data_IF_957150741284
#
_entry.id   IF_957150741284
#
_cell.length_a   1.000
_cell.length_b   1.000
_cell.length_c   1.000
_cell.angle_alpha   90.00
_cell.angle_beta   90.00
_cell.angle_gamma   90.00
#
_symmetry.space_group_name_H-M   'P 1'
#
loop_
_entity.id
_entity.type
_entity.pdbx_description
1 polymer ?
#
# COMPACT_ATOMS: atom_id res chain seq x y z
N UNK A 1 5.85 25.57 -1.58
CA UNK A 1 5.13 25.11 -0.95
C UNK A 1 4.11 23.83 -1.53
N UNK A 2 2.90 24.80 -1.83
CA UNK A 2 1.94 24.17 -2.28
C UNK A 2 2.40 23.31 -3.45
N UNK A 3 3.14 23.50 -4.45
CA UNK A 3 3.87 22.69 -5.63
C UNK A 3 3.79 21.32 -4.74
N UNK A 4 4.61 21.22 -3.92
CA UNK A 4 5.53 19.98 -3.18
C UNK A 4 4.23 19.30 -2.49
N UNK A 5 3.18 20.20 -1.86
CA UNK A 5 2.15 19.48 -1.56
C UNK A 5 1.52 18.37 -2.68
N UNK A 6 0.65 19.24 -3.66
CA UNK A 6 0.62 18.83 -4.79
C UNK A 6 0.96 17.20 -5.48
N UNK A 7 2.13 17.54 -5.84
CA UNK A 7 2.86 16.47 -5.97
C UNK A 7 2.93 15.30 -5.36
N UNK A 8 3.08 15.62 -4.00
CA UNK A 8 2.94 14.50 -2.79
C UNK A 8 1.66 13.97 -3.42
N UNK A 9 0.62 14.61 -3.31
CA UNK A 9 -1.19 14.23 -3.47
C UNK A 9 -0.88 13.22 -4.16
N UNK A 10 -0.58 14.02 -5.69
CA UNK A 10 -0.76 13.41 -7.06
C UNK A 10 0.43 12.17 -7.47
N UNK A 11 1.51 11.74 -6.69
CA UNK A 11 1.98 10.86 -6.72
C UNK A 11 0.99 9.46 -5.66
N UNK A 12 0.41 10.02 -4.43
CA UNK A 12 -0.32 8.76 -4.08
C UNK A 12 -1.54 8.35 -4.17
N UNK A 13 -2.24 9.07 -5.77
CA UNK A 13 -2.87 9.02 -6.65
C UNK A 13 -2.64 7.83 -7.30
N UNK A 14 -1.53 8.27 -7.79
CA UNK A 14 -0.58 7.31 -9.10
C UNK A 14 -0.52 5.99 -7.87
N UNK A 15 -0.63 5.65 -6.88
CA UNK A 15 -0.02 4.92 -5.92
C UNK A 15 -1.43 4.01 -6.09
N UNK A 16 -2.67 4.72 -6.05
CA UNK A 16 -3.52 4.13 -5.56
C UNK A 16 -3.88 3.80 -6.90
N UNK A 17 -3.74 3.61 -7.98
CA UNK A 17 -3.73 3.30 -9.47
C UNK A 17 -3.29 1.58 -9.25
N UNK A 18 -1.81 2.18 -9.10
CA UNK A 18 -0.93 0.67 -8.99
C UNK A 18 -1.56 -0.28 -8.34
N UNK A 19 -2.28 0.00 -6.92
CA UNK A 19 -2.99 -1.04 -6.07
C UNK A 19 -3.68 -1.49 -6.88
N UNK A 20 -4.79 -0.62 -8.06
CA UNK A 20 -6.10 -0.89 -8.24
C UNK A 20 -5.48 -1.76 -9.56
N UNK A 21 -4.12 -1.64 -10.48
CA UNK A 21 -3.83 -2.07 -11.23
C UNK A 21 -3.31 -3.78 -11.33
N UNK A 22 -2.63 -3.80 -10.00
CA UNK A 22 -2.28 -5.02 -8.89
C UNK A 22 -3.55 -5.77 -8.86
N UNK A 23 -4.38 -5.30 -8.05
CA UNK A 23 -5.76 -5.73 -7.98
C UNK A 23 -6.30 -6.27 -8.99
N UNK A 24 -6.53 -5.83 -10.10
CA UNK A 24 -7.02 -6.51 -11.20
C UNK A 24 -6.13 -7.60 -12.15
N UNK A 25 -5.24 -7.05 -12.04
CA UNK A 25 -3.85 -7.97 -12.29
C UNK A 25 -4.27 -9.60 -11.63
N UNK A 26 -4.71 -9.37 -10.21
CA UNK A 26 -4.28 -10.29 -9.15
C UNK A 26 -6.07 -11.45 -9.61
N UNK A 27 -7.05 -10.88 -9.86
CA UNK A 27 -8.39 -10.93 -10.09
C UNK A 27 -8.23 -11.91 -11.46
N UNK A 28 -7.60 -11.11 -12.60
CA UNK A 28 -7.28 -12.03 -13.75
C UNK A 28 -6.88 -13.28 -13.06
N UNK A 29 -5.71 -13.36 -12.74
CA UNK A 29 -4.72 -14.54 -12.23
C UNK A 29 -5.77 -15.21 -11.86
N UNK A 30 -6.52 -15.03 -10.94
CA UNK A 30 -7.37 -15.74 -10.14
C UNK A 30 -8.87 -16.45 -10.33
N UNK A 31 -9.12 -15.80 -11.33
CA UNK A 31 -10.17 -15.97 -12.39
C UNK A 31 -10.12 -17.48 -13.48
N UNK A 32 -8.88 -16.94 -14.11
CA UNK A 32 -8.39 -17.98 -14.64
C UNK A 32 -7.91 -19.54 -14.23
N UNK A 33 -7.26 -19.02 -13.17
CA UNK A 33 -7.06 -20.36 -12.11
C UNK A 33 -8.13 -21.21 -11.85
N UNK A 34 -9.24 -20.60 -11.29
CA UNK A 34 -10.54 -20.90 -11.28
C UNK A 34 -11.00 -21.69 -12.28
N UNK A 35 -10.97 -21.10 -12.97
CA UNK A 35 -11.90 -21.93 -14.32
C UNK A 35 -11.24 -22.56 -14.69
N UNK A 36 -9.95 -22.88 -15.26
CA UNK A 36 -9.02 -24.18 -15.66
C UNK A 36 -8.55 -25.25 -14.85
N UNK A 37 -8.70 -25.03 -13.44
CA UNK A 37 -8.44 -26.17 -12.19
C UNK A 37 -9.28 -27.31 -12.17
N UNK A 38 -8.23 -28.37 -12.26
CA UNK A 38 -8.43 -29.86 -11.84
C UNK A 38 -7.85 -30.01 -10.54
N UNK A 39 -7.41 -29.79 -9.97
CA UNK A 39 -6.57 -30.12 -8.24
C UNK A 39 -6.95 -28.61 -7.25
N UNK A 40 -7.02 -29.50 -6.07
CA UNK A 40 -7.35 -28.72 -5.21
C UNK A 40 -6.48 -27.63 -4.64
N UNK A 41 -5.36 -28.03 -4.83
CA UNK A 41 -4.08 -26.79 -4.22
C UNK A 41 -4.26 -25.49 -5.03
N UNK A 42 -4.50 -25.69 -6.16
CA UNK A 42 -4.81 -23.84 -6.65
C UNK A 42 -6.30 -23.72 -6.42
N UNK A 43 -7.07 -24.24 -6.42
CA UNK A 43 -8.43 -23.30 -5.52
C UNK A 43 -8.04 -23.09 -4.27
N UNK A 44 -7.21 -23.19 -3.74
CA UNK A 44 -6.95 -22.68 -2.50
C UNK A 44 -6.01 -21.19 -2.92
N UNK A 45 -4.33 -21.40 -3.62
CA UNK A 45 -4.21 -20.38 -4.49
C UNK A 45 -5.40 -19.14 -5.33
N UNK A 46 -6.47 -19.77 -5.94
CA UNK A 46 -7.37 -18.56 -6.45
C UNK A 46 -7.95 -17.62 -5.56
N UNK A 47 -8.47 -18.64 -4.03
CA UNK A 47 -8.99 -18.14 -3.37
C UNK A 47 -8.15 -16.91 -2.04
N UNK A 48 -6.80 -17.24 -2.51
CA UNK A 48 -6.15 -16.39 -1.59
C UNK A 48 -6.02 -15.26 -2.60
N UNK A 49 -5.47 -15.47 -3.88
CA UNK A 49 -5.74 -14.07 -5.10
C UNK A 49 -6.71 -13.12 -4.95
N UNK A 50 -7.69 -14.10 -5.08
CA UNK A 50 -9.49 -13.15 -4.93
C UNK A 50 -8.87 -12.24 -3.63
N UNK A 51 -9.26 -12.93 -2.66
CA UNK A 51 -8.81 -12.20 -1.29
C UNK A 51 -7.82 -10.58 -1.87
N UNK A 52 -6.68 -11.23 -2.11
CA UNK A 52 -5.43 -10.46 -2.14
C UNK A 52 -6.34 -8.83 -2.76
N UNK A 53 -6.89 -9.63 -4.28
CA UNK A 53 -7.44 -8.73 -5.30
C UNK A 53 -8.39 -7.73 -4.60
N UNK A 54 -9.03 -8.16 -3.73
CA UNK A 54 -10.43 -7.56 -2.83
C UNK A 54 -9.87 -6.38 -2.09
N UNK A 55 -8.72 -6.67 -1.41
CA UNK A 55 -8.18 -5.67 -0.87
C UNK A 55 -7.00 -4.94 -1.28
N UNK A 56 -6.50 -4.87 -2.03
CA UNK A 56 -5.71 -4.10 -3.29
C UNK A 56 -6.58 -3.58 -4.03
N UNK A 57 -7.63 -3.77 -4.67
CA UNK A 57 -8.95 -3.08 -5.37
C UNK A 57 -9.51 -2.34 -3.96
N UNK A 58 -9.73 -2.54 -3.10
CA UNK A 58 -10.40 -1.58 -1.80
C UNK A 58 -9.68 -0.70 -1.55
N UNK A 59 -8.32 -1.07 -1.07
CA UNK A 59 -7.61 -0.10 -0.73
C UNK A 59 -7.25 1.09 -2.01
N UNK A 60 -7.10 0.82 -2.99
CA UNK A 60 -6.01 1.43 -4.42
C UNK A 60 -7.49 2.64 -4.14
N UNK A 61 -8.97 1.96 -4.57
CA UNK A 61 -10.30 3.07 -4.23
C UNK A 61 -10.09 4.22 -3.10
N UNK A 62 -10.02 3.62 -2.33
CA UNK A 62 -9.95 4.30 -0.77
C UNK A 62 -8.67 5.29 -0.76
N UNK A 63 -7.14 4.85 -1.37
CA UNK A 63 -6.60 6.12 -1.67
C UNK A 63 -6.60 7.24 -2.26
N UNK A 64 -7.39 6.44 -3.86
CA UNK A 64 -8.22 7.93 -5.03
C UNK A 64 -8.62 8.29 -4.13
N UNK A 65 -10.06 8.52 -3.75
CA UNK A 65 -11.26 9.33 -2.75
C UNK A 65 -10.16 10.00 -2.30
N UNK A 66 -9.42 9.70 -0.71
CA UNK A 66 -8.76 10.46 -0.25
C UNK A 66 -7.93 11.39 -0.65
N UNK A 67 -6.92 11.11 -1.57
CA UNK A 67 -6.00 11.93 -1.88
C UNK A 67 -6.40 12.74 -2.95
N UNK A 68 -7.58 12.38 -3.85
CA UNK A 68 -8.09 13.28 -4.65
C UNK A 68 -8.62 14.25 -4.13
N UNK A 69 -9.38 14.48 -3.07
CA UNK A 69 -10.03 15.46 -1.93
C UNK A 69 -9.02 16.13 -1.54
N UNK A 70 -8.07 15.91 -1.43
CA UNK A 70 -7.06 16.61 -0.23
C UNK A 70 -6.23 17.55 -1.88
N UNK A 71 -5.79 16.57 -2.65
CA UNK A 71 -5.17 17.38 -4.12
C UNK A 71 -6.30 18.67 -4.67
N UNK A 72 -7.41 18.29 -4.67
CA UNK A 72 -8.76 19.19 -5.24
C UNK A 72 -8.24 20.24 -3.97
N UNK A 73 -8.34 20.39 -2.57
CA UNK A 73 -8.39 20.95 -1.87
C UNK A 73 -7.16 22.03 -1.89
N UNK A 74 -5.46 21.33 -2.46
CA UNK A 74 -4.68 22.20 -2.20
C UNK A 74 -4.15 22.90 -3.72
N UNK A 75 -5.22 22.18 -5.17
CA UNK A 75 -5.70 22.58 -6.01
C UNK A 75 -5.81 24.14 -6.33
N UNK A 76 -7.05 24.56 -5.53
CA UNK A 76 -7.62 25.62 -5.51
C UNK A 76 -7.23 26.65 -4.63
N UNK A 77 -6.28 26.48 -3.55
CA UNK A 77 -5.57 27.30 -2.73
C UNK A 77 -4.30 27.83 -3.58
N UNK A 78 -4.14 29.25 -3.33
CA UNK A 78 -2.67 29.95 -3.97
C UNK A 78 -2.35 30.09 -2.87
N UNK A 79 -2.58 30.42 -1.62
CA UNK A 79 -1.42 30.36 -0.38
C UNK A 79 -1.87 29.32 0.45
N UNK A 80 -0.77 28.78 1.15
CA UNK A 80 -0.53 28.09 2.35
C UNK A 80 -0.23 28.61 3.75
N UNK A 81 -1.39 29.02 4.22
CA UNK A 81 -1.47 29.61 5.67
C UNK A 81 -0.46 28.79 6.81
N UNK A 82 -0.22 29.17 7.87
CA UNK A 82 0.57 28.84 8.73
C UNK A 82 0.12 27.53 9.36
N UNK A 83 -1.82 27.82 9.54
CA UNK A 83 -2.51 26.87 10.21
C UNK A 83 -2.83 25.62 9.33
N UNK A 84 -2.85 25.65 7.52
CA UNK A 84 -2.57 24.62 6.93
C UNK A 84 -1.30 23.68 7.05
N UNK A 85 -0.17 24.62 6.94
CA UNK A 85 1.12 24.16 7.22
C UNK A 85 1.41 23.24 8.48
N UNK A 86 0.95 23.35 9.50
CA UNK A 86 0.95 22.93 11.08
C UNK A 86 -0.26 22.08 10.91
N UNK A 87 -1.15 21.98 9.61
CA UNK A 87 -2.05 20.66 10.07
C UNK A 87 -1.54 19.60 9.39
N UNK A 88 -1.18 20.19 8.15
CA UNK A 88 -0.49 18.95 7.15
C UNK A 88 1.01 18.65 7.89
N UNK A 89 1.74 19.16 8.71
CA UNK A 89 2.95 18.53 9.14
C UNK A 89 2.32 17.69 10.53
N UNK A 90 1.23 17.84 11.14
CA UNK A 90 0.93 16.72 12.21
C UNK A 90 0.31 15.95 11.41
N UNK A 91 -0.55 15.62 10.28
CA UNK A 91 -0.97 14.63 9.31
C UNK A 91 0.03 14.15 8.89
N UNK A 92 1.06 14.72 7.93
CA UNK A 92 2.26 13.77 7.66
C UNK A 92 3.16 12.88 8.53
N UNK A 93 3.18 13.66 9.60
CA UNK A 93 3.56 12.74 10.74
C UNK A 93 2.79 11.37 11.36
N UNK A 94 1.58 11.82 11.29
CA UNK A 94 0.72 10.70 11.24
C UNK A 94 0.76 9.79 10.93
N UNK A 95 0.67 10.14 9.51
CA UNK A 95 1.03 8.76 8.12
C UNK A 95 2.32 8.30 8.58
N UNK A 96 3.44 8.61 8.36
CA UNK A 96 4.88 8.42 9.00
C UNK A 96 5.17 6.76 10.07
N UNK A 97 4.29 7.55 11.18
CA UNK A 97 3.97 6.74 12.31
C UNK A 97 3.08 5.41 11.86
N UNK A 98 2.38 5.74 11.35
CA UNK A 98 1.49 4.13 11.04
C UNK A 98 2.09 3.61 10.03
N UNK A 99 2.50 4.08 8.92
CA UNK A 99 3.72 3.15 7.98
C UNK A 99 4.52 2.05 8.78
N UNK A 100 5.27 3.04 9.34
CA UNK A 100 6.20 2.34 10.16
C UNK A 100 5.76 1.02 10.74
N UNK A 101 4.75 1.30 11.49
CA UNK A 101 3.82 -0.04 12.61
C UNK A 101 3.45 -0.71 11.18
N UNK A 102 2.78 -0.71 10.82
CA UNK A 102 2.67 -1.74 9.71
C UNK A 102 4.09 -2.18 8.50
N UNK A 103 4.58 -1.71 8.51
CA UNK A 103 5.56 -1.80 7.48
C UNK A 103 6.97 -3.13 8.91
N UNK A 104 6.70 -3.06 10.10
CA UNK A 104 7.11 -4.48 10.66
C UNK A 104 6.47 -5.43 11.08
N UNK A 105 4.75 -4.90 11.35
CA UNK A 105 4.09 -6.30 10.87
C UNK A 105 4.38 -7.11 9.50
N UNK A 106 4.42 -6.53 8.15
CA UNK A 106 4.42 -7.08 7.12
C UNK A 106 5.72 -7.55 7.18
N UNK A 107 6.76 -7.24 7.69
CA UNK A 107 8.17 -8.14 7.86
C UNK A 107 7.89 -9.08 8.40
N UNK A 108 7.08 -9.13 9.37
CA UNK A 108 7.08 -10.38 10.50
C UNK A 108 5.60 -11.46 9.65
N UNK A 109 4.91 -10.88 9.15
CA UNK A 109 4.40 -12.14 8.30
C UNK A 109 4.92 -12.76 6.74
N UNK A 110 5.05 -12.01 6.42
CA UNK A 110 6.68 -12.28 5.26
C UNK A 110 7.57 -13.40 6.03
N UNK A 111 8.46 -13.25 7.48
CA UNK A 111 9.19 -14.14 7.64
C UNK A 111 8.58 -15.17 7.95
N UNK A 112 7.28 -15.17 8.79
CA UNK A 112 6.47 -16.57 9.02
C UNK A 112 5.94 -16.96 8.07
N UNK A 113 5.24 -16.16 6.98
CA UNK A 113 5.05 -17.42 6.07
C UNK A 113 5.80 -17.73 5.21
N UNK A 114 7.28 -17.62 4.73
CA UNK A 114 7.76 -17.84 4.48
C UNK A 114 8.61 -19.42 5.03
N UNK A 115 8.53 -19.44 6.53
CA UNK A 115 8.76 -20.50 7.13
C UNK A 115 7.32 -21.16 7.08
N UNK A 116 6.33 -21.06 7.42
CA UNK A 116 5.33 -22.03 6.99
C UNK A 116 5.03 -22.44 5.78
N UNK A 117 5.37 -21.57 4.38
CA UNK A 117 5.63 -22.12 3.04
C UNK A 117 6.53 -22.98 3.03
N UNK A 118 7.48 -23.21 3.63
CA UNK A 118 8.95 -24.51 4.04
C UNK A 118 8.69 -25.38 4.43
N UNK A 119 7.77 -24.99 5.42
CA UNK A 119 7.10 -26.42 6.23
C UNK A 119 6.23 -27.33 5.23
N UNK A 120 5.26 -26.29 4.33
CA UNK A 120 4.49 -26.84 3.96
C UNK A 120 4.67 -27.76 2.89
N UNK A 121 6.14 -27.90 2.17
CA UNK A 121 6.82 -28.64 1.19
C UNK A 121 6.98 -29.94 1.79
N UNK A 122 7.15 -30.02 2.93
CA UNK A 122 7.30 -31.50 3.38
C UNK A 122 6.34 -32.08 4.03
N UNK A 123 5.07 -31.36 3.95
CA UNK A 123 3.56 -31.93 4.79
C UNK A 123 2.38 -32.66 3.78
N UNK A 124 1.83 -33.76 4.81
CA UNK A 124 0.97 -34.19 3.90
C UNK A 124 -0.17 -33.05 2.28
N UNK A 125 -0.80 -31.79 3.09
CA UNK A 125 -1.16 -31.17 3.10
C UNK A 125 -0.55 -29.84 2.28
N UNK A 126 0.72 -30.55 1.47
CA UNK A 126 1.61 -29.33 0.58
C UNK A 126 0.58 -28.24 -0.12
N UNK A 127 -0.03 -28.84 -0.59
CA UNK A 127 -1.19 -27.76 -1.78
C UNK A 127 -1.65 -26.72 -1.17
N UNK A 128 -2.53 -26.90 0.18
CA UNK A 128 -3.00 -26.11 1.05
C UNK A 128 -2.59 -25.31 1.33
N UNK A 129 -1.23 -25.21 2.39
CA UNK A 129 -0.01 -24.63 2.99
C UNK A 129 0.48 -23.82 2.08
N UNK A 130 0.77 -24.16 1.08
CA UNK A 130 1.43 -23.45 0.06
C UNK A 130 0.88 -22.54 -1.17
N UNK A 131 -0.65 -22.67 -1.19
CA UNK A 131 -1.67 -22.48 -1.66
C UNK A 131 -1.88 -21.26 -1.06
N UNK A 132 -2.21 -20.86 0.14
CA UNK A 132 -2.63 -20.32 1.07
C UNK A 132 -1.13 -19.39 1.26
N UNK A 133 0.30 -19.61 2.03
CA UNK A 133 0.96 -18.91 2.18
C UNK A 133 1.40 -18.25 1.02
N UNK A 134 1.41 -18.29 -0.42
CA UNK A 134 2.02 -17.18 -1.00
C UNK A 134 1.57 -16.10 -1.38
N UNK A 135 -0.14 -16.40 -1.47
CA UNK A 135 -0.44 -14.63 -1.37
C UNK A 135 -0.59 -13.72 -1.03
N UNK A 136 -0.63 -14.73 1.12
CA UNK A 136 0.07 -13.31 1.86
C UNK A 136 1.36 -13.18 1.89
N UNK A 137 2.23 -13.99 1.68
CA UNK A 137 4.04 -13.44 1.22
C UNK A 137 3.90 -12.52 0.23
N UNK A 138 3.23 -12.69 -0.63
CA UNK A 138 3.21 -11.51 -1.95
C UNK A 138 2.37 -10.35 -1.57
N UNK A 139 1.40 -10.42 -1.13
CA UNK A 139 0.14 -9.04 0.12
C UNK A 139 1.29 -8.50 0.93
N UNK A 140 1.76 -9.21 1.62
CA UNK A 140 2.66 -8.62 2.53
C UNK A 140 4.15 -8.09 2.06
N UNK A 141 4.41 -8.44 1.01
CA UNK A 141 6.07 -7.91 -0.10
C UNK A 141 5.82 -6.41 -0.90
N UNK A 142 4.39 -6.49 -1.21
CA UNK A 142 3.80 -5.13 -2.09
C UNK A 142 3.88 -4.36 -1.67
N UNK A 143 3.37 -4.53 0.24
CA UNK A 143 3.10 -3.26 1.21
C UNK A 143 4.09 -2.96 1.68
N UNK A 144 4.94 -4.09 1.90
CA UNK A 144 6.46 -3.74 2.08
C UNK A 144 7.48 -2.87 1.39
N UNK A 145 7.05 -3.10 0.17
CA UNK A 145 8.04 -2.32 -1.02
C UNK A 145 7.07 -0.82 -1.29
N UNK A 146 5.89 -0.81 -1.21
CA UNK A 146 5.24 0.68 -1.12
C UNK A 146 5.12 1.20 -0.09
N UNK A 147 4.93 0.74 1.15
CA UNK A 147 5.75 1.22 2.08
C UNK A 147 6.33 1.97 2.31
N UNK A 148 7.83 0.99 2.01
CA UNK A 148 9.19 1.98 1.86
C UNK A 148 9.13 3.31 0.80
N UNK A 149 8.64 3.29 -0.32
CA UNK A 149 8.72 4.19 -1.31
C UNK A 149 7.89 5.48 -0.53
N UNK A 150 6.67 5.16 -0.32
CA UNK A 150 5.79 6.29 0.32
C UNK A 150 6.47 7.01 1.43
N UNK A 151 7.14 5.29 1.99
CA UNK A 151 7.95 6.59 3.70
C UNK A 151 8.98 7.48 3.53
N UNK A 152 9.79 6.94 2.63
CA UNK A 152 11.06 8.18 2.00
C UNK A 152 10.24 9.63 1.18
N UNK A 153 9.38 9.28 0.68
CA UNK A 153 9.07 10.47 0.11
C UNK A 153 8.34 11.60 1.12
N UNK A 154 7.48 11.04 1.68
CA UNK A 154 6.71 12.20 3.29
C UNK A 154 8.04 11.96 4.18
N UNK A 155 9.15 11.18 4.55
CA UNK A 155 10.05 12.06 5.33
C UNK A 155 10.66 13.01 4.32
N UNK A 156 11.02 13.00 3.37
CA UNK A 156 11.79 14.03 2.70
C UNK A 156 10.39 15.65 2.52
N UNK A 157 9.10 14.80 2.36
CA UNK A 157 8.27 16.19 2.12
C UNK A 157 8.12 16.69 3.98
N UNK A 158 7.97 16.23 4.81
CA UNK A 158 7.79 16.34 6.44
C UNK A 158 9.27 17.31 6.28
N UNK A 159 10.48 17.22 6.22
CA UNK A 159 11.49 18.12 6.20
C UNK A 159 11.62 19.30 5.28
N UNK A 160 10.98 19.55 4.21
CA UNK A 160 10.78 20.54 3.20
C UNK A 160 9.60 21.39 3.93
N UNK A 161 8.59 20.75 4.82
CA UNK A 161 7.51 21.50 5.67
C UNK A 161 8.39 21.73 6.41
N UNK A 162 9.28 21.45 7.30
CA UNK A 162 9.83 21.79 8.85
C UNK A 162 10.85 22.72 8.03
N UNK A 163 11.60 22.94 7.39
CA UNK A 163 12.71 23.74 7.00
C UNK A 163 12.75 25.09 6.85
N UNK A 164 11.31 25.81 6.18
CA UNK A 164 11.31 26.83 5.92
C UNK A 164 11.39 27.72 6.75
N UNK A 165 12.01 28.32 7.36
CA UNK A 165 12.36 29.55 8.53
C UNK A 165 11.31 30.51 8.08
N UNK A 166 10.57 30.86 9.13
CA UNK A 166 9.88 32.13 9.34
C UNK A 166 10.62 33.37 8.90
N UNK A 167 10.71 33.29 7.76
CA UNK A 167 11.70 34.52 6.98
C UNK A 167 10.29 35.29 5.80
N UNK A 168 9.94 36.10 6.46
CA UNK A 168 9.03 37.52 6.48
C UNK A 168 7.90 37.99 7.33
N UNK A 169 8.50 38.38 8.72
CA UNK A 169 8.16 39.61 9.46
C UNK A 169 9.47 40.86 9.52
#
# INVERSE_FOLDING_TARGET
MIESTRLIYKGDIVAAFFYAGIGSLMFVIAALLQYFNISPGFLYLSYGLLVFSIYALGKGTIMYYVYSKRYLFYKNIQEMNERYKNEEINYTGSRIVRKNKGRRLHIYVMILGSIVAFYGIFSVERGLIIGSSIPIVLLSGIEFSVGLLTEFRLQEYLRILNKQPENIS
#
